data_IF_567965086715
#
_entry.id   IF_567965086715
#
_cell.length_a   1.000
_cell.length_b   1.000
_cell.length_c   1.000
_cell.angle_alpha   90.00
_cell.angle_beta   90.00
_cell.angle_gamma   90.00
#
_symmetry.space_group_name_H-M   'P 1'
#
loop_
_entity.id
_entity.type
_entity.pdbx_description
1 polymer ?
#
# COMPACT_ATOMS: atom_id res chain seq x y z
N UNK A 1 -17.04 16.22 12.08
CA UNK A 1 -17.13 16.35 10.74
C UNK A 1 -18.01 14.81 9.78
N UNK A 2 -18.74 14.80 8.69
CA UNK A 2 -19.70 13.87 8.76
C UNK A 2 -18.82 13.15 6.97
N UNK A 3 -19.09 12.23 6.85
CA UNK A 3 -18.69 11.29 5.42
C UNK A 3 -20.51 10.55 5.07
N UNK A 4 -20.86 11.78 4.10
CA UNK A 4 -22.30 11.71 3.66
C UNK A 4 -22.35 10.73 2.92
N UNK A 5 -21.08 10.36 2.12
CA UNK A 5 -21.25 8.84 0.91
C UNK A 5 -19.98 9.44 -0.04
N UNK A 6 -19.60 7.94 -0.46
CA UNK A 6 -18.30 7.67 -0.89
C UNK A 6 -18.84 7.00 -2.36
N UNK A 7 -18.11 7.17 -3.48
CA UNK A 7 -18.15 5.88 -4.30
C UNK A 7 -16.46 5.66 -4.82
N UNK A 8 -16.06 4.42 -5.14
CA UNK A 8 -14.71 4.09 -5.81
C UNK A 8 -15.30 2.82 -6.55
N UNK A 9 -14.46 2.70 -7.93
CA UNK A 9 -14.44 1.29 -8.71
C UNK A 9 -14.19 0.57 -7.85
N UNK A 10 -14.47 -1.21 -8.21
CA UNK A 10 -14.16 -2.33 -7.49
C UNK A 10 -13.03 -2.85 -8.16
N UNK A 11 -12.70 -2.66 -9.39
CA UNK A 11 -11.45 -2.86 -9.55
C UNK A 11 -10.46 -2.07 -10.10
N UNK A 12 -9.05 -1.81 -9.81
CA UNK A 12 -7.94 -1.25 -10.45
C UNK A 12 -6.98 -1.85 -10.59
N UNK A 13 -6.25 -0.83 -11.61
CA UNK A 13 -4.89 -1.40 -12.06
C UNK A 13 -3.64 -0.94 -11.29
N UNK A 14 -2.63 -1.19 -11.75
CA UNK A 14 -1.35 -1.80 -10.71
C UNK A 14 -0.54 -0.23 -11.69
N UNK A 15 0.01 0.52 -10.88
CA UNK A 15 0.80 1.63 -11.56
C UNK A 15 -0.05 2.70 -11.66
N UNK A 16 -2.00 2.52 -12.10
CA UNK A 16 -2.42 3.80 -11.68
C UNK A 16 -3.40 4.33 -10.76
N UNK A 17 -3.84 5.45 -10.32
CA UNK A 17 -3.91 6.35 -9.65
C UNK A 17 -5.68 5.42 -9.72
N UNK A 18 -5.91 5.02 -7.73
CA UNK A 18 -7.14 4.62 -7.48
C UNK A 18 -7.87 5.88 -7.59
N UNK A 19 -9.27 6.46 -7.87
CA UNK A 19 -9.64 8.12 -7.73
C UNK A 19 -11.03 7.14 -6.82
N UNK A 20 -11.53 7.62 -5.37
CA UNK A 20 -12.54 7.87 -4.91
C UNK A 20 -13.51 9.38 -4.80
N UNK A 21 -14.67 9.42 -5.19
CA UNK A 21 -15.17 10.09 -4.58
C UNK A 21 -16.05 10.40 -3.52
N UNK A 22 -15.74 11.24 -3.14
CA UNK A 22 -16.51 11.50 -1.39
C UNK A 22 -17.05 12.94 -1.39
N UNK A 23 -18.21 12.71 -0.45
CA UNK A 23 -18.68 13.77 0.42
C UNK A 23 -18.99 13.87 1.32
N UNK A 24 -18.46 15.05 1.69
CA UNK A 24 -18.66 15.31 3.42
C UNK A 24 -19.38 16.81 3.61
N UNK A 25 -19.32 16.75 4.95
CA UNK A 25 -20.47 17.73 5.58
C UNK A 25 -19.97 17.90 6.73
N UNK A 26 -19.50 19.26 7.16
CA UNK A 26 -19.30 19.72 8.39
C UNK A 26 -20.27 20.02 9.26
N UNK A 27 -19.96 19.17 10.52
CA UNK A 27 -22.02 19.22 11.68
C UNK A 27 -21.75 20.13 12.33
N UNK A 28 -20.31 21.25 12.58
CA UNK A 28 -20.22 22.48 13.02
C UNK A 28 -19.16 23.00 12.51
N UNK A 29 -18.41 24.22 13.20
CA UNK A 29 -17.60 24.61 13.08
C UNK A 29 -15.87 23.50 13.73
N UNK A 30 -15.41 23.91 12.19
CA UNK A 30 -14.22 22.44 11.90
C UNK A 30 -12.80 23.38 12.01
N UNK A 31 -11.79 22.89 12.71
CA UNK A 31 -10.23 23.45 12.58
C UNK A 31 -9.70 22.81 11.37
N UNK A 32 -8.88 22.88 10.31
CA UNK A 32 -8.04 22.71 9.34
C UNK A 32 -7.59 20.87 9.50
N UNK A 33 -8.30 20.42 9.25
CA UNK A 33 -7.92 18.81 8.77
C UNK A 33 -7.40 18.54 7.37
N UNK A 34 -6.73 17.30 7.73
CA UNK A 34 -6.38 16.59 6.67
C UNK A 34 -6.85 15.28 6.80
N UNK A 35 -6.60 14.28 5.46
CA UNK A 35 -7.15 12.71 5.39
C UNK A 35 -6.25 12.65 4.85
N UNK A 36 -6.08 10.56 5.08
CA UNK A 36 -5.35 9.35 4.40
C UNK A 36 -5.89 8.79 3.34
N UNK A 37 -5.52 8.37 2.30
CA UNK A 37 -6.43 7.32 1.85
C UNK A 37 -5.64 6.09 1.87
N UNK A 38 -5.64 5.24 1.97
CA UNK A 38 -5.08 3.85 2.38
C UNK A 38 -5.86 2.64 1.85
N UNK A 39 -4.72 1.51 1.54
CA UNK A 39 -4.63 0.41 0.94
C UNK A 39 -4.19 -0.37 1.81
N UNK A 40 -5.20 -1.79 1.98
CA UNK A 40 -4.67 -3.00 2.90
C UNK A 40 -4.85 -3.93 2.35
N UNK A 41 -3.66 -4.81 2.27
CA UNK A 41 -3.88 -6.63 1.46
C UNK A 41 -4.51 -7.06 2.87
N UNK A 42 -4.99 -8.43 2.61
CA UNK A 42 -5.67 -9.68 3.01
C UNK A 42 -5.18 -9.56 4.46
N UNK A 43 -3.96 -9.03 4.49
CA UNK A 43 -2.93 -9.54 5.89
C UNK A 43 -2.78 -8.22 6.93
N UNK A 44 -3.10 -7.45 6.52
CA UNK A 44 -3.68 -5.74 7.44
C UNK A 44 -2.85 -5.46 6.56
N UNK A 45 -1.44 -5.72 5.86
CA UNK A 45 -0.36 -4.68 5.30
C UNK A 45 -0.85 -3.45 4.63
N UNK A 46 0.02 -2.55 5.01
CA UNK A 46 -0.44 -1.36 4.34
C UNK A 46 0.24 -1.23 2.78
N UNK A 47 -0.09 -1.07 2.10
CA UNK A 47 0.19 -1.49 0.24
C UNK A 47 0.78 -0.23 -0.51
N UNK A 48 -0.47 0.66 -0.31
CA UNK A 48 -0.50 2.15 -0.51
C UNK A 48 -1.00 3.28 0.09
N UNK A 49 -0.61 4.71 0.46
CA UNK A 49 -0.86 5.17 0.94
C UNK A 49 -1.18 6.66 0.23
N UNK A 50 -1.61 8.04 0.42
CA UNK A 50 -1.94 9.34 -0.09
C UNK A 50 -2.83 9.74 1.00
N UNK A 51 -1.74 10.78 1.66
CA UNK A 51 -2.56 12.32 2.89
C UNK A 51 -2.88 13.37 1.82
N UNK A 52 -3.56 14.03 1.76
CA UNK A 52 -4.04 15.67 1.42
C UNK A 52 -5.04 16.38 2.14
N UNK A 53 -4.69 17.13 2.25
CA UNK A 53 -5.81 18.53 2.97
C UNK A 53 -6.95 18.44 2.10
N UNK A 54 -8.30 18.61 3.11
CA UNK A 54 -9.33 19.12 2.25
C UNK A 54 -9.32 20.30 1.49
N UNK A 55 -10.36 20.24 0.17
CA UNK A 55 -10.20 21.46 -1.16
C UNK A 55 -11.38 21.69 -0.65
N UNK A 56 -11.87 23.20 -0.31
CA UNK A 56 -11.32 24.01 0.45
C UNK A 56 -10.72 23.48 1.36
N UNK A 57 -10.33 23.94 2.30
CA UNK A 57 -9.62 23.91 3.81
C UNK A 57 -11.04 24.06 4.63
N UNK A 58 -11.20 22.96 5.64
CA UNK A 58 -12.41 22.48 6.05
C UNK A 58 -12.85 23.58 7.13
N UNK A 59 -11.75 24.42 7.97
CA UNK A 59 -12.28 25.56 9.11
C UNK A 59 -12.61 26.64 7.91
N UNK A 60 -13.02 26.30 6.35
CA UNK A 60 -14.11 27.50 5.77
C UNK A 60 -15.36 26.77 5.24
N UNK A 61 -15.80 26.10 6.03
CA UNK A 61 -16.89 24.83 5.30
C UNK A 61 -18.08 26.06 6.71
N UNK A 62 -18.73 26.24 6.02
CA UNK A 62 -20.23 26.66 6.69
C UNK A 62 -21.01 25.38 7.35
N UNK A 63 -20.99 25.45 9.03
CA UNK A 63 -22.11 24.21 9.43
C UNK A 63 -23.00 23.75 8.41
N UNK A 64 -23.41 22.46 8.12
CA UNK A 64 -24.34 21.84 7.63
C UNK A 64 -23.98 22.12 6.04
N UNK A 65 -23.03 22.55 5.77
CA UNK A 65 -22.42 22.27 4.01
C UNK A 65 -21.95 21.72 3.29
N UNK A 66 -22.08 20.61 2.31
CA UNK A 66 -21.70 19.81 2.26
C UNK A 66 -20.50 20.27 0.39
N UNK A 67 -19.43 19.21 1.16
CA UNK A 67 -18.44 19.47 0.30
C UNK A 67 -17.84 18.19 -0.49
N UNK A 68 -17.72 18.09 -2.07
CA UNK A 68 -17.35 16.85 -2.90
C UNK A 68 -15.47 16.74 -2.48
N UNK A 69 -15.48 15.76 -2.07
CA UNK A 69 -13.73 15.61 -2.37
C UNK A 69 -13.06 14.64 -3.30
N UNK A 70 -12.61 14.94 -4.37
CA UNK A 70 -11.84 14.21 -5.13
C UNK A 70 -10.84 13.31 -4.73
N UNK A 71 -10.72 12.05 -4.03
CA UNK A 71 -9.08 11.27 -3.78
C UNK A 71 -8.61 10.70 -4.63
N UNK A 72 -7.37 10.83 -4.50
CA UNK A 72 -6.50 9.67 -5.61
C UNK A 72 -5.15 9.18 -4.91
N UNK A 73 -5.44 7.70 -5.02
CA UNK A 73 -4.60 6.90 -4.39
C UNK A 73 -3.68 6.45 -5.38
N UNK A 74 -2.39 6.99 -5.63
CA UNK A 74 -1.27 6.44 -6.71
C UNK A 74 -1.18 5.01 -5.85
N UNK A 75 -1.34 3.83 -7.06
CA UNK A 75 -0.91 2.38 -6.88
C UNK A 75 0.43 2.32 -7.18
N UNK A 76 1.21 1.78 -6.75
CA UNK A 76 2.49 1.28 -6.97
C UNK A 76 2.31 0.13 -7.94
N UNK A 77 3.28 0.35 -9.18
CA UNK A 77 3.40 -0.51 -10.51
C UNK A 77 3.60 -2.07 -10.10
N UNK A 78 4.19 -2.14 -8.48
CA UNK A 78 4.41 -3.56 -8.49
C UNK A 78 3.58 -3.88 -7.32
N UNK A 79 2.43 -3.75 -7.30
CA UNK A 79 1.69 -4.53 -6.36
C UNK A 79 1.06 -5.76 -6.95
N UNK A 80 0.84 -6.67 -5.42
CA UNK A 80 0.19 -7.34 -5.73
C UNK A 80 -0.59 -7.89 -6.42
N UNK A 81 -1.63 -8.74 -8.13
CA UNK A 81 -2.87 -8.74 -8.00
C UNK A 81 -3.65 -9.41 -6.78
N UNK A 82 -4.88 -9.02 -6.63
CA UNK A 82 -6.00 -9.80 -5.53
C UNK A 82 -6.55 -8.54 -4.77
N UNK A 83 -7.41 -9.13 -3.69
CA UNK A 83 -8.33 -8.32 -3.34
C UNK A 83 -8.03 -7.13 -2.23
N UNK A 84 -8.18 -6.25 -2.42
CA UNK A 84 -7.52 -5.11 -1.39
C UNK A 84 -8.64 -4.32 -0.40
N UNK A 85 -8.30 -3.76 0.70
CA UNK A 85 -9.62 -2.69 1.19
C UNK A 85 -9.03 -1.42 1.38
N UNK A 86 -9.69 -0.68 0.85
CA UNK A 86 -9.55 0.79 0.96
C UNK A 86 -10.28 1.43 2.04
N UNK A 87 -9.07 2.19 2.44
CA UNK A 87 -9.91 2.95 4.25
C UNK A 87 -9.09 4.19 4.13
N UNK A 88 -10.10 5.24 4.81
CA UNK A 88 -9.62 6.39 5.09
C UNK A 88 -9.34 6.90 6.66
N UNK A 89 -8.68 7.37 6.73
CA UNK A 89 -8.39 8.22 8.14
C UNK A 89 -8.33 9.69 7.77
N UNK A 90 -8.86 10.45 9.14
CA UNK A 90 -8.72 12.11 9.75
C UNK A 90 -8.20 12.38 10.46
N UNK A 91 -7.59 13.29 10.24
CA UNK A 91 -6.07 13.71 11.50
C UNK A 91 -6.47 15.42 10.97
N UNK A 92 -5.83 16.00 12.57
CA UNK A 92 -5.60 17.96 12.45
C UNK A 92 -4.70 17.71 11.28
N UNK A 93 -4.30 19.03 10.80
CA UNK A 93 -3.52 19.15 9.98
C UNK A 93 -2.43 19.96 10.33
N UNK A 94 -2.84 20.37 11.88
CA UNK A 94 -1.31 21.55 12.56
C UNK A 94 -0.55 19.96 13.55
N UNK A 95 -1.04 19.22 13.79
CA UNK A 95 -0.17 18.49 14.81
C UNK A 95 -0.06 16.59 14.47
N UNK A 96 -1.12 16.36 13.39
CA UNK A 96 -1.02 14.73 12.84
C UNK A 96 -1.97 14.14 13.76
N UNK A 97 -2.61 14.36 14.91
CA UNK A 97 -3.59 14.02 16.13
C UNK A 97 -4.46 13.28 15.28
N UNK A 98 -5.06 11.98 15.53
CA UNK A 98 -6.23 11.38 14.70
C UNK A 98 -7.42 12.18 14.92
N UNK A 99 -8.08 12.08 14.46
CA UNK A 99 -9.67 12.73 14.59
C UNK A 99 -11.30 10.95 14.31
N UNK A 100 -10.82 10.46 14.99
CA UNK A 100 -11.72 9.12 15.29
C UNK A 100 -12.92 9.53 14.83
N UNK A 101 -13.79 8.30 13.99
CA UNK A 101 -14.89 8.54 13.68
C UNK A 101 -15.92 8.47 15.14
N UNK A 102 -17.03 8.70 15.33
CA UNK A 102 -18.19 8.84 16.42
C UNK A 102 -18.69 7.45 16.83
N UNK A 103 -18.70 6.93 15.69
CA UNK A 103 -18.91 5.67 15.70
C UNK A 103 -17.59 4.66 15.53
N UNK A 104 -16.79 4.65 16.86
CA UNK A 104 -14.99 4.06 17.04
C UNK A 104 -14.89 2.50 16.90
N UNK A 105 -16.51 1.91 17.30
CA UNK A 105 -16.66 0.32 17.18
C UNK A 105 -16.72 -0.08 15.95
N UNK A 106 -16.51 0.72 14.88
CA UNK A 106 -16.99 0.16 13.81
C UNK A 106 -15.62 0.47 12.80
N UNK A 107 -14.97 1.54 13.53
CA UNK A 107 -13.64 2.15 12.90
C UNK A 107 -12.83 0.54 13.25
N UNK A 108 -11.13 0.46 12.39
CA UNK A 108 -10.92 -0.25 12.85
C UNK A 108 -9.34 0.55 13.37
N UNK A 109 -8.84 -0.26 14.80
CA UNK A 109 -7.94 0.07 15.29
C UNK A 109 -8.65 2.12 16.00
N UNK A 110 -10.49 2.08 16.14
CA UNK A 110 -10.68 3.37 16.58
C UNK A 110 -10.62 4.56 15.66
N UNK A 111 -9.97 4.58 14.66
CA UNK A 111 -9.43 5.42 13.74
C UNK A 111 -9.78 5.26 12.44
N UNK A 112 -9.83 4.40 11.68
CA UNK A 112 -9.91 3.73 9.97
C UNK A 112 -11.24 3.46 9.66
N UNK A 113 -11.57 4.38 8.68
CA UNK A 113 -12.94 4.38 8.30
C UNK A 113 -13.32 3.11 6.94
N UNK A 114 -13.58 2.06 7.24
CA UNK A 114 -13.42 1.39 5.81
C UNK A 114 -14.47 1.92 4.85
N UNK A 115 -14.18 1.99 3.44
CA UNK A 115 -14.61 2.66 2.51
C UNK A 115 -15.30 1.43 1.58
N UNK A 116 -14.26 -0.10 1.61
CA UNK A 116 -14.89 -1.55 0.85
C UNK A 116 -13.37 -2.04 -0.09
N UNK A 117 -14.06 -2.99 -0.72
CA UNK A 117 -13.21 -3.51 -1.29
C UNK A 117 -12.83 -2.94 -2.59
N UNK A 118 -11.39 -3.59 -3.35
CA UNK A 118 -11.16 -3.06 -4.40
C UNK A 118 -10.43 -3.92 -5.12
N UNK A 119 -10.01 -4.42 -6.44
CA UNK A 119 -9.59 -5.70 -6.78
C UNK A 119 -8.43 -5.21 -8.09
N UNK A 120 -7.36 -5.43 -7.52
CA UNK A 120 -6.08 -5.28 -8.11
C UNK A 120 -5.43 -5.94 -9.25
N UNK A 121 -5.68 -5.44 -10.78
CA UNK A 121 -5.13 -5.89 -11.38
C UNK A 121 -3.44 -5.71 -12.16
N UNK A 122 -2.86 -6.94 -12.49
CA UNK A 122 -1.29 -6.26 -12.84
C UNK A 122 -1.44 -5.04 -14.00
N UNK A 123 -0.30 -4.03 -13.88
CA UNK A 123 -0.28 -3.23 -14.57
C UNK A 123 -0.09 -3.67 -15.76
N UNK A 124 -0.60 -2.43 -16.82
CA UNK A 124 -1.25 -2.54 -17.90
C UNK A 124 -0.42 -2.33 -18.64
N UNK A 125 1.09 -2.13 -18.45
CA UNK A 125 2.38 -1.44 -19.37
C UNK A 125 3.28 -1.71 -18.52
N UNK A 126 4.43 -2.55 -19.03
CA UNK A 126 6.10 -2.53 -17.88
C UNK A 126 6.34 -0.82 -18.21
N UNK A 127 6.77 -0.74 -16.95
CA UNK A 127 7.65 0.17 -16.63
C UNK A 127 9.04 0.18 -16.69
N UNK A 128 9.93 1.23 -17.61
CA UNK A 128 11.25 1.62 -16.96
C UNK A 128 11.33 0.93 -15.72
N UNK A 129 12.45 0.40 -16.12
CA UNK A 129 13.34 0.17 -14.43
C UNK A 129 14.78 0.11 -14.67
N UNK A 130 15.89 0.37 -13.09
CA UNK A 130 16.95 0.40 -13.84
C UNK A 130 17.40 -0.99 -14.07
N UNK A 131 18.81 -0.60 -14.01
CA UNK A 131 19.44 -2.65 -14.72
C UNK A 131 19.12 -3.27 -12.96
N UNK A 132 19.01 -4.32 -13.16
CA UNK A 132 18.93 -5.39 -12.12
C UNK A 132 19.87 -6.24 -10.77
N UNK A 133 20.24 -5.60 -10.03
CA UNK A 133 20.86 -6.00 -8.84
C UNK A 133 21.86 -7.60 -8.78
N UNK A 134 20.98 -8.43 -9.12
CA UNK A 134 20.96 -9.96 -9.88
C UNK A 134 20.03 -10.42 -10.62
N UNK A 135 20.52 -11.73 -11.12
CA UNK A 135 19.37 -12.59 -12.06
C UNK A 135 19.68 -13.95 -11.69
N UNK A 136 18.34 -14.66 -11.31
CA UNK A 136 17.95 -15.68 -10.61
C UNK A 136 17.42 -16.78 -12.11
N UNK A 137 17.83 -17.69 -13.03
CA UNK A 137 16.84 -17.58 -13.87
C UNK A 137 16.49 -16.83 -14.90
N UNK A 138 15.22 -16.54 -14.68
CA UNK A 138 14.07 -15.58 -15.61
C UNK A 138 13.87 -14.44 -14.55
N UNK A 139 14.00 -14.71 -13.42
CA UNK A 139 13.85 -13.23 -12.29
C UNK A 139 15.00 -12.46 -11.99
N UNK A 140 14.48 -10.74 -12.40
CA UNK A 140 15.61 -10.09 -11.94
C UNK A 140 15.29 -9.49 -10.93
N UNK A 141 16.32 -9.04 -9.90
CA UNK A 141 16.07 -8.65 -8.74
C UNK A 141 16.33 -6.87 -8.61
N UNK A 142 15.09 -6.09 -8.46
CA UNK A 142 15.63 -4.73 -9.47
C UNK A 142 16.14 -4.07 -8.08
N UNK A 143 15.47 -4.07 -7.14
CA UNK A 143 15.55 -3.75 -5.75
C UNK A 143 15.33 -4.16 -4.63
N UNK A 144 16.05 -3.83 -3.42
CA UNK A 144 16.06 -3.96 -1.83
C UNK A 144 16.14 -3.46 -1.02
N UNK A 145 15.22 -3.16 -0.44
CA UNK A 145 14.93 -1.77 0.72
C UNK A 145 14.94 -2.64 2.18
N UNK A 146 15.55 -2.64 2.67
CA UNK A 146 15.54 -1.94 4.54
C UNK A 146 14.93 -1.15 4.89
N UNK A 147 14.05 -1.30 5.85
CA UNK A 147 13.51 -0.40 6.79
C UNK A 147 13.97 0.35 7.80
N UNK A 148 15.60 -0.05 8.51
CA UNK A 148 16.63 0.00 8.80
C UNK A 148 17.78 -0.63 8.86
N UNK A 149 18.92 -0.06 8.75
CA UNK A 149 20.05 -1.02 8.84
C UNK A 149 20.78 -1.14 10.21
N UNK A 150 19.98 -1.09 11.13
CA UNK A 150 20.46 -1.25 12.67
C UNK A 150 19.28 -1.28 13.33
N UNK A 151 19.47 -2.20 14.27
CA UNK A 151 18.21 -2.43 15.33
C UNK A 151 18.85 -3.51 16.27
N UNK A 152 18.46 -3.54 18.05
CA UNK A 152 18.43 -4.27 18.73
C UNK A 152 18.09 -5.57 18.86
N UNK A 153 18.63 -6.65 19.77
CA UNK A 153 18.32 -7.78 19.82
C UNK A 153 16.68 -8.04 20.05
N UNK A 154 16.32 -8.62 19.69
CA UNK A 154 14.94 -8.92 19.22
C UNK A 154 13.80 -7.87 18.55
N UNK A 155 14.76 -6.60 17.85
CA UNK A 155 13.80 -6.10 16.57
C UNK A 155 13.62 -6.51 15.70
N UNK A 156 12.60 -6.80 14.93
CA UNK A 156 12.12 -7.01 13.46
C UNK A 156 12.89 -6.00 12.17
N UNK A 157 13.63 -6.34 12.07
CA UNK A 157 14.10 -5.63 10.09
C UNK A 157 13.03 -6.19 8.84
N UNK A 158 12.27 -5.08 8.36
CA UNK A 158 11.66 -5.40 7.14
C UNK A 158 12.51 -5.32 6.01
N UNK A 159 12.33 -6.51 5.05
CA UNK A 159 13.12 -6.36 4.15
C UNK A 159 11.95 -5.99 3.25
N UNK A 160 11.62 -5.43 2.08
CA UNK A 160 11.19 -5.40 0.84
C UNK A 160 12.16 -5.61 -0.03
N UNK A 161 11.69 -6.77 -1.18
CA UNK A 161 12.68 -7.14 -2.43
C UNK A 161 11.46 -6.75 -3.87
N UNK A 162 12.22 -5.91 -4.95
CA UNK A 162 11.23 -5.92 -6.08
C UNK A 162 12.24 -6.34 -7.02
N UNK A 163 11.08 -7.50 -7.87
CA UNK A 163 11.61 -8.48 -8.63
C UNK A 163 10.70 -8.21 -9.89
N UNK A 164 11.82 -8.39 -11.13
CA UNK A 164 10.75 -8.55 -12.72
C UNK A 164 10.96 -9.76 -13.21
N UNK A 165 10.11 -10.57 -13.84
CA UNK A 165 10.49 -11.90 -14.57
C UNK A 165 10.59 -10.84 -16.07
N UNK A 166 11.84 -11.87 -16.79
CA UNK A 166 11.82 -11.90 -17.88
C UNK A 166 10.78 -12.52 -18.44
N UNK A 167 10.41 -12.23 -20.29
CA UNK A 167 9.96 -13.04 -21.08
C UNK A 167 10.49 -14.41 -20.82
N UNK A 168 9.85 -15.64 -20.16
CA UNK A 168 10.50 -17.19 -20.43
C UNK A 168 9.08 -17.74 -20.91
N UNK A 169 9.39 -19.14 -21.81
CA UNK A 169 8.61 -20.35 -21.79
C UNK A 169 8.25 -20.95 -21.01
N UNK A 170 9.02 -20.59 -19.88
CA UNK A 170 9.24 -21.56 -18.89
C UNK A 170 9.08 -20.60 -17.28
N UNK A 171 7.55 -21.20 -16.70
CA UNK A 171 7.57 -20.35 -15.06
C UNK A 171 7.58 -21.64 -13.94
N UNK A 172 7.71 -20.61 -12.91
CA UNK A 172 8.12 -22.15 -11.85
C UNK A 172 7.97 -21.03 -10.66
N UNK A 173 7.33 -21.63 -9.29
CA UNK A 173 7.46 -21.05 -8.22
C UNK A 173 8.43 -21.16 -7.39
N UNK A 174 8.91 -19.98 -7.43
CA UNK A 174 10.76 -20.34 -6.53
C UNK A 174 10.54 -20.11 -5.16
N UNK A 175 10.96 -20.47 -3.79
CA UNK A 175 11.90 -20.12 -2.86
C UNK A 175 13.02 -19.36 -2.60
N UNK A 176 12.54 -18.15 -2.07
CA UNK A 176 13.40 -17.35 -1.92
C UNK A 176 14.03 -18.08 -0.15
N UNK A 177 16.28 -17.83 -0.32
CA UNK A 177 16.64 -18.11 1.21
C UNK A 177 17.40 -16.71 1.27
N UNK A 178 16.95 -16.06 2.54
CA UNK A 178 17.72 -15.29 3.11
C UNK A 178 18.54 -15.46 4.24
N UNK A 179 19.92 -15.05 4.47
CA UNK A 179 20.62 -15.11 5.24
C UNK A 179 21.44 -14.27 6.30
N UNK A 180 20.89 -14.01 7.39
CA UNK A 180 21.98 -13.10 7.94
C UNK A 180 23.31 -13.54 8.16
N UNK A 181 24.23 -13.15 7.73
CA UNK A 181 25.20 -13.04 8.01
C UNK A 181 26.34 -12.11 9.31
N UNK A 182 27.07 -12.62 10.33
CA UNK A 182 28.12 -11.99 11.23
C UNK A 182 29.24 -11.46 10.34
N UNK A 183 30.06 -10.54 10.83
CA UNK A 183 31.31 -9.55 9.96
C UNK A 183 31.77 -11.29 9.94
N UNK A 184 32.30 -11.95 10.72
CA UNK A 184 33.16 -13.32 10.26
C UNK A 184 32.88 -13.81 9.14
N UNK A 185 31.52 -13.54 8.44
CA UNK A 185 31.04 -14.64 7.61
C UNK A 185 30.42 -15.61 8.11
N UNK A 186 30.44 -16.31 8.92
CA UNK A 186 29.39 -16.79 9.46
C UNK A 186 27.77 -16.76 9.93
N UNK A 187 26.99 -17.64 9.30
CA UNK A 187 25.60 -17.60 9.10
C UNK A 187 24.70 -17.88 10.68
N UNK A 188 24.30 -16.42 11.22
CA UNK A 188 23.73 -16.06 12.06
C UNK A 188 22.05 -16.82 12.19
N UNK A 189 21.59 -16.17 10.86
CA UNK A 189 19.96 -17.20 11.02
C UNK A 189 19.62 -16.95 9.49
N UNK A 190 18.94 -17.76 9.00
CA UNK A 190 18.37 -17.89 7.54
C UNK A 190 16.62 -18.20 7.44
N UNK A 191 16.26 -17.80 6.66
CA UNK A 191 14.49 -17.79 6.46
C UNK A 191 14.49 -18.15 4.94
N UNK A 192 13.89 -18.75 4.63
CA UNK A 192 13.17 -19.42 3.68
C UNK A 192 11.49 -19.14 3.18
N UNK A 193 11.59 -18.87 2.61
CA UNK A 193 9.79 -18.45 2.18
C UNK A 193 9.65 -18.70 0.36
N UNK A 194 8.00 -19.02 -0.08
CA UNK A 194 7.73 -19.11 -1.40
C UNK A 194 7.90 -17.42 -1.90
N UNK A 195 8.65 -17.50 -2.75
CA UNK A 195 8.62 -16.13 -3.44
C UNK A 195 7.50 -15.63 -3.97
N UNK A 196 6.87 -13.89 -3.29
CA UNK A 196 5.91 -13.87 -3.85
C UNK A 196 4.82 -14.21 -2.47
N UNK A 197 4.95 -15.39 -1.80
CA UNK A 197 4.62 -15.76 -1.07
C UNK A 197 3.51 -17.09 -1.77
N UNK A 198 2.23 -17.39 -0.87
CA UNK A 198 1.55 -18.28 -1.07
C UNK A 198 0.31 -17.81 -1.91
N UNK A 199 0.19 -16.44 -1.95
CA UNK A 199 -1.21 -16.08 -2.49
C UNK A 199 -0.71 -15.92 -3.90
N UNK A 200 0.68 -14.98 -4.39
CA UNK A 200 1.01 -14.86 -4.97
C UNK A 200 2.26 -15.29 -5.50
N UNK A 201 2.99 -16.06 -5.61
CA UNK A 201 4.03 -17.21 -5.86
C UNK A 201 4.32 -17.09 -7.30
N UNK A 202 5.66 -16.84 -7.21
CA UNK A 202 6.85 -16.07 -8.71
C UNK A 202 6.28 -16.69 -10.07
N UNK A 203 5.68 -18.23 -9.82
CA UNK A 203 4.80 -19.14 -11.10
C UNK A 203 4.24 -17.84 -11.81
N UNK A 204 3.44 -17.39 -10.85
CA UNK A 204 1.63 -16.32 -11.75
C UNK A 204 2.43 -15.05 -12.12
N UNK A 205 3.60 -14.78 -11.83
CA UNK A 205 4.10 -13.61 -12.18
C UNK A 205 4.15 -13.26 -14.02
N UNK A 206 3.45 -12.13 -14.20
CA UNK A 206 3.74 -11.96 -15.44
C UNK A 206 4.91 -11.31 -15.85
N UNK A 207 5.10 -11.79 -17.50
CA UNK A 207 6.52 -11.48 -17.63
C UNK A 207 6.48 -9.67 -17.64
N UNK A 208 7.63 -9.05 -17.27
CA UNK A 208 8.09 -7.53 -17.14
C UNK A 208 7.38 -7.07 -16.24
N UNK A 209 6.38 -7.38 -15.49
CA UNK A 209 5.83 -6.60 -14.70
C UNK A 209 6.51 -6.72 -13.22
N UNK A 210 6.78 -5.54 -12.96
CA UNK A 210 7.29 -5.51 -11.37
C UNK A 210 6.57 -6.48 -10.33
N UNK A 211 7.46 -6.87 -9.29
CA UNK A 211 6.05 -7.86 -8.33
C UNK A 211 7.11 -7.06 -6.94
N UNK A 212 6.70 -6.69 -5.98
CA UNK A 212 6.95 -6.77 -4.55
C UNK A 212 6.57 -7.11 -4.02
N UNK A 213 7.86 -8.04 -3.25
CA UNK A 213 7.67 -8.59 -1.91
C UNK A 213 8.22 -8.53 -0.91
#
# INVERSE_FOLDING_TARGET
LCLDGYAQPTAATAGAPLYVASRWRATQALPDLALSLRLYDSDGRLAAQADGGFLPATSTWAPQESQSQPLALPLPVSLKPGSYRTEVVVYRADDGAPLPPDEAQRAIEGQRWPLGTVEIVPAAQAPELPAPLATFDYLELVDVQLDRTEAAPGDSVQMTAYWQPRPSPYRDSYRANIALHAVDGSEAQAWAFTLGGDAYPSGAWPAERPVRD
#
